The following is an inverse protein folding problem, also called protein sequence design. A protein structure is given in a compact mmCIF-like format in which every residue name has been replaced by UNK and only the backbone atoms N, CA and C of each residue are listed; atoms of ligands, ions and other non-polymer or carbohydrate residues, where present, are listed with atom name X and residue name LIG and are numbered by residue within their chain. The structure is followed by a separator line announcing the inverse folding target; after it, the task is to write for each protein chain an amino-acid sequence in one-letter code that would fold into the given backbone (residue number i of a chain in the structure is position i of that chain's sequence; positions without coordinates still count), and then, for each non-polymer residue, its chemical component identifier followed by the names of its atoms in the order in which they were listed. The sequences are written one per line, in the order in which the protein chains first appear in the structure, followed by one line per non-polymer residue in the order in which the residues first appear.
data_IF_363935370266
#
_entry.id   IF_363935370266
#
_cell.length_a   1.000
_cell.length_b   1.000
_cell.length_c   1.000
_cell.angle_alpha   90.00
_cell.angle_beta   90.00
_cell.angle_gamma   90.00
#
_symmetry.space_group_name_H-M   'P 1'
#
loop_
_entity.id
_entity.type
_entity.pdbx_description
1 polymer ?
#
# COMPACT_ATOMS: atom_id res chain seq x y z
N UNK A 1 57.20 -8.11 -27.59
CA UNK A 1 56.70 -7.19 -27.58
C UNK A 1 55.09 -6.95 -27.59
N UNK A 2 54.91 -8.24 -28.48
CA UNK A 2 53.00 -8.06 -29.28
C UNK A 2 52.64 -9.17 -27.90
N UNK A 3 53.40 -10.27 -27.14
CA UNK A 3 53.09 -11.25 -26.19
C UNK A 3 52.78 -10.10 -25.08
N UNK A 4 53.48 -9.28 -24.58
CA UNK A 4 53.04 -8.67 -23.51
C UNK A 4 51.97 -7.41 -23.54
N UNK A 5 52.15 -7.36 -24.54
CA UNK A 5 50.63 -6.42 -24.88
C UNK A 5 49.39 -7.11 -24.95
N UNK A 6 49.42 -8.52 -25.33
CA UNK A 6 47.84 -9.63 -24.81
C UNK A 6 47.99 -9.97 -23.97
N UNK A 7 48.74 -9.97 -23.08
CA UNK A 7 48.83 -10.30 -21.34
C UNK A 7 48.18 -9.33 -21.15
N UNK A 8 48.41 -7.93 -21.27
CA UNK A 8 48.47 -6.33 -20.11
C UNK A 8 46.51 -6.43 -20.80
N UNK A 9 46.13 -6.92 -21.66
CA UNK A 9 44.95 -6.45 -22.81
C UNK A 9 44.40 -7.52 -21.67
N UNK A 10 44.68 -8.58 -21.60
CA UNK A 10 43.81 -9.91 -21.01
C UNK A 10 42.89 -9.33 -19.23
N UNK A 11 44.42 -9.06 -18.77
CA UNK A 11 44.50 -8.69 -17.62
C UNK A 11 43.54 -7.39 -17.32
N UNK A 12 44.10 -6.45 -18.07
CA UNK A 12 42.84 -5.37 -18.17
C UNK A 12 41.55 -5.28 -18.18
N UNK A 13 41.00 -6.52 -19.19
CA UNK A 13 39.77 -7.00 -19.38
C UNK A 13 39.23 -7.85 -18.12
N UNK A 14 40.07 -8.85 -17.74
CA UNK A 14 39.46 -9.19 -16.04
C UNK A 14 39.33 -8.17 -15.40
N UNK A 15 39.79 -7.55 -15.05
CA UNK A 15 39.89 -6.81 -14.12
C UNK A 15 38.29 -5.58 -13.79
N UNK A 16 38.39 -5.26 -15.19
CA UNK A 16 36.90 -4.24 -15.69
C UNK A 16 35.67 -5.50 -15.68
N UNK A 17 36.06 -6.83 -15.81
CA UNK A 17 34.55 -7.42 -15.41
C UNK A 17 34.64 -7.40 -14.13
N UNK A 18 35.78 -7.71 -13.32
CA UNK A 18 35.62 -7.62 -11.63
C UNK A 18 34.94 -6.66 -11.23
N UNK A 19 35.11 -5.30 -11.67
CA UNK A 19 34.89 -4.63 -11.55
C UNK A 19 33.35 -3.78 -11.46
N UNK A 20 33.03 -4.48 -12.69
CA UNK A 20 31.60 -4.45 -13.06
C UNK A 20 30.64 -5.39 -11.82
N UNK A 21 31.21 -6.55 -12.15
CA UNK A 21 30.89 -7.35 -11.55
C UNK A 21 30.55 -7.38 -9.90
N UNK A 22 31.82 -6.33 -9.28
CA UNK A 22 31.82 -5.90 -8.07
C UNK A 22 30.56 -5.08 -7.61
N UNK A 23 30.44 -3.94 -8.52
CA UNK A 23 29.78 -2.80 -8.28
C UNK A 23 27.99 -3.22 -8.75
N UNK A 24 27.93 -3.92 -9.48
CA UNK A 24 26.55 -4.48 -9.77
C UNK A 24 25.92 -5.46 -8.21
N UNK A 25 27.07 -6.37 -7.82
CA UNK A 25 26.82 -7.06 -6.43
C UNK A 25 26.34 -6.39 -5.48
N UNK A 26 27.35 -5.14 -4.76
CA UNK A 26 26.92 -4.22 -4.33
C UNK A 26 25.74 -3.28 -4.52
N UNK A 27 25.31 -2.78 -5.54
CA UNK A 27 24.42 -2.42 -5.69
C UNK A 27 22.63 -3.21 -5.99
N UNK A 28 23.15 -4.38 -5.50
CA UNK A 28 22.17 -5.29 -5.53
C UNK A 28 21.51 -5.96 -4.19
N UNK A 29 23.03 -5.76 -3.42
CA UNK A 29 22.97 -6.17 -1.66
C UNK A 29 22.08 -4.94 -1.40
N UNK A 30 22.65 -3.46 -1.11
CA UNK A 30 22.13 -2.75 -0.85
C UNK A 30 20.26 -2.52 -0.39
N UNK A 31 19.96 -3.01 -1.99
CA UNK A 31 17.80 -3.72 -1.51
C UNK A 31 17.31 -4.72 -0.75
N UNK A 32 18.50 -5.51 -0.59
CA UNK A 32 17.93 -6.81 0.55
C UNK A 32 17.85 -6.32 2.32
N UNK A 33 18.39 -5.36 2.05
CA UNK A 33 18.74 -5.12 4.32
C UNK A 33 17.81 -3.96 4.84
N UNK A 34 16.54 -3.80 3.78
CA UNK A 34 15.95 -2.16 4.48
C UNK A 34 15.32 -3.05 5.67
N UNK A 35 15.24 -2.43 7.03
CA UNK A 35 14.16 -2.76 7.85
C UNK A 35 13.03 -2.86 7.79
N UNK A 36 12.14 -3.59 8.48
CA UNK A 36 10.74 -3.49 8.23
C UNK A 36 9.98 -3.21 9.37
N UNK A 37 9.09 -2.00 9.60
CA UNK A 37 8.47 -1.96 10.90
C UNK A 37 7.40 -2.36 10.75
N UNK A 38 6.99 -2.94 11.76
CA UNK A 38 5.30 -3.19 12.26
C UNK A 38 4.47 -2.93 13.11
N UNK A 39 3.60 -1.61 13.11
CA UNK A 39 2.77 -1.14 13.69
C UNK A 39 1.46 -1.96 13.87
N UNK A 40 0.59 -1.92 15.24
CA UNK A 40 -0.14 -2.45 15.10
C UNK A 40 -1.47 -1.50 16.20
N UNK A 41 -2.69 -1.21 15.61
CA UNK A 41 -3.43 -0.71 16.57
C UNK A 41 -4.08 -1.79 18.00
N UNK A 42 -4.38 -1.13 18.76
CA UNK A 42 -4.82 -2.10 19.88
C UNK A 42 -6.35 -2.32 19.28
N UNK A 43 -7.44 -3.32 20.19
CA UNK A 43 -8.66 -3.21 19.77
C UNK A 43 -9.36 -2.10 20.58
N UNK A 44 -10.21 -1.55 19.87
CA UNK A 44 -10.62 0.00 20.24
C UNK A 44 -9.91 1.29 20.32
N UNK A 45 -8.52 1.28 19.91
CA UNK A 45 -7.79 1.92 19.94
C UNK A 45 -7.55 2.45 18.42
N UNK A 46 -7.37 3.77 18.20
CA UNK A 46 -6.90 3.98 17.09
C UNK A 46 -4.96 4.81 16.94
N UNK A 47 -4.46 4.34 15.81
CA UNK A 47 -2.83 4.38 16.57
C UNK A 47 -2.10 5.42 14.92
N UNK A 48 -1.42 6.13 14.85
CA UNK A 48 -1.43 6.89 14.15
C UNK A 48 0.42 7.36 14.11
N UNK A 49 0.74 6.93 12.56
CA UNK A 49 2.13 6.86 12.13
C UNK A 49 2.33 7.74 11.30
N UNK A 50 3.87 8.26 11.17
CA UNK A 50 4.46 8.95 9.91
C UNK A 50 5.19 8.37 9.28
N UNK A 51 5.10 8.56 8.18
CA UNK A 51 6.11 7.28 7.36
C UNK A 51 7.48 8.02 7.00
N UNK A 52 8.32 7.61 6.43
CA UNK A 52 9.45 7.97 5.79
C UNK A 52 9.27 9.14 5.30
N UNK A 53 8.67 8.90 4.36
CA UNK A 53 8.37 9.76 3.28
C UNK A 53 7.54 10.91 3.52
N UNK A 54 7.20 11.07 4.79
CA UNK A 54 6.25 12.37 5.27
C UNK A 54 4.44 12.12 5.15
N UNK A 55 4.23 11.05 4.30
CA UNK A 55 2.94 10.49 4.54
C UNK A 55 2.59 10.20 6.05
N UNK A 56 1.05 10.36 5.93
CA UNK A 56 0.36 10.32 7.36
C UNK A 56 -0.38 8.92 7.31
N UNK A 57 -0.28 8.43 8.17
CA UNK A 57 -1.12 6.84 8.11
C UNK A 57 -2.21 7.31 9.77
N UNK A 58 -3.26 7.12 9.55
CA UNK A 58 -4.29 6.87 10.90
C UNK A 58 -5.08 5.44 11.07
N UNK A 59 -4.65 4.56 11.62
CA UNK A 59 -4.94 3.50 11.61
C UNK A 59 -5.98 3.20 12.29
N UNK A 60 -7.16 2.53 11.94
CA UNK A 60 -8.38 2.02 12.92
C UNK A 60 -8.25 0.95 14.04
N UNK A 61 -9.10 0.44 14.89
CA UNK A 61 -8.94 -0.42 15.65
C UNK A 61 -8.81 -2.06 15.18
N UNK A 62 -7.65 -2.64 16.04
CA UNK A 62 -7.74 -4.19 15.01
C UNK A 62 -6.74 -4.01 14.09
N UNK A 63 -6.04 -2.96 13.90
CA UNK A 63 -5.10 -2.83 11.88
C UNK A 63 -3.81 -3.32 12.15
N UNK A 64 -2.94 -3.09 11.49
CA UNK A 64 -1.80 -3.52 11.67
C UNK A 64 -1.27 -3.44 9.89
N UNK A 65 0.16 -2.20 10.05
CA UNK A 65 0.56 -1.63 9.32
C UNK A 65 1.93 -2.06 9.16
N UNK A 66 2.43 -2.31 8.09
CA UNK A 66 4.32 -2.89 7.88
C UNK A 66 4.47 -2.24 6.93
N UNK A 67 5.76 -1.18 6.76
CA UNK A 67 6.47 -0.40 5.94
C UNK A 67 7.95 -0.24 6.61
N UNK A 68 8.75 -0.05 5.54
CA UNK A 68 10.36 -0.37 5.52
C UNK A 68 10.78 1.11 6.34
N UNK A 69 12.10 0.46 6.84
CA UNK A 69 12.70 2.00 7.53
C UNK A 69 13.11 3.31 6.28
N UNK A 70 12.90 3.12 5.72
CA UNK A 70 13.31 3.89 4.10
C UNK A 70 12.85 3.25 2.71
N UNK A 71 12.48 4.25 1.95
CA UNK A 71 11.60 4.19 0.44
C UNK A 71 13.11 4.14 -0.33
N UNK A 72 14.11 2.98 -0.74
CA UNK A 72 15.03 2.96 -1.97
C UNK A 72 14.21 2.33 -2.91
N UNK A 73 13.47 2.17 -3.27
CA UNK A 73 12.98 1.67 -4.65
C UNK A 73 12.14 2.72 -5.49
N UNK A 74 11.76 1.81 -6.95
CA UNK A 74 11.24 3.38 -7.54
C UNK A 74 9.62 3.46 -7.00
N UNK A 75 9.10 3.13 -6.14
CA UNK A 75 7.83 2.75 -5.43
C UNK A 75 8.60 2.94 -3.83
N UNK A 76 6.86 3.61 -3.45
CA UNK A 76 6.52 3.67 -1.68
C UNK A 76 5.97 2.38 -1.66
N UNK A 77 6.11 1.16 -1.21
CA UNK A 77 5.33 -0.13 -0.44
C UNK A 77 5.18 -0.40 0.65
N UNK A 78 3.84 -0.45 0.97
CA UNK A 78 3.48 -0.86 2.18
C UNK A 78 2.99 -1.64 2.53
N UNK A 79 2.23 -2.71 3.27
CA UNK A 79 1.69 -3.65 3.15
C UNK A 79 0.39 -3.20 4.87
N UNK A 80 -0.81 -3.29 4.50
CA UNK A 80 -1.68 -3.06 5.57
C UNK A 80 -3.11 -4.18 5.75
N UNK A 81 -3.21 -4.84 6.82
CA UNK A 81 -4.07 -5.11 7.31
C UNK A 81 -5.09 -4.73 8.39
N UNK A 82 -6.46 -4.16 7.31
CA UNK A 82 -7.23 -3.40 8.76
C UNK A 82 -8.07 -1.99 8.17
N UNK A 83 -8.26 -1.30 8.79
CA UNK A 83 -8.83 0.19 8.89
C UNK A 83 -7.42 1.16 8.40
N UNK A 84 -7.64 1.65 7.77
CA UNK A 84 -6.31 2.63 7.51
C UNK A 84 -6.82 4.71 6.62
N UNK A 85 -6.88 5.30 7.35
CA UNK A 85 -6.68 6.47 6.47
C UNK A 85 -5.53 6.92 6.02
N UNK A 86 -4.92 7.54 5.15
CA UNK A 86 -3.98 7.76 3.97
C UNK A 86 -3.70 9.30 3.45
N UNK A 87 -2.95 10.02 4.64
CA UNK A 87 -2.35 11.39 3.83
C UNK A 87 -1.12 11.60 3.13
N UNK A 88 -1.45 10.90 1.99
CA UNK A 88 -0.02 10.27 1.17
C UNK A 88 0.69 11.61 0.73
N UNK A 89 2.04 11.75 1.08
CA UNK A 89 2.58 12.96 0.79
C UNK A 89 3.05 12.49 -0.99
N UNK A 90 3.21 13.75 -1.21
CA UNK A 90 2.94 14.23 -2.66
C UNK A 90 4.21 14.08 -3.50
N UNK A 91 4.19 12.97 -4.34
CA UNK A 91 5.21 12.65 -5.40
C UNK A 91 4.97 11.97 -6.63
N UNK A 92 4.78 12.49 -7.58
CA UNK A 92 4.73 11.73 -9.30
C UNK A 92 5.03 10.79 -9.58
N UNK A 93 6.58 11.45 -9.23
CA UNK A 93 7.36 10.17 -10.01
C UNK A 93 7.81 8.85 -8.66
N UNK A 94 7.67 8.58 -8.22
CA UNK A 94 8.03 7.59 -6.93
C UNK A 94 5.79 7.33 -6.59
N UNK A 95 5.56 6.56 -7.15
CA UNK A 95 4.22 5.61 -6.51
C UNK A 95 4.19 5.28 -5.04
N UNK A 96 3.13 5.73 -4.39
CA UNK A 96 2.66 5.21 -3.42
C UNK A 96 2.10 3.81 -3.37
N UNK A 97 2.42 2.35 -2.79
CA UNK A 97 1.27 1.75 -3.27
C UNK A 97 1.30 0.98 -1.96
N UNK A 98 -0.20 0.73 -1.25
CA UNK A 98 -0.32 -0.28 -0.56
C UNK A 98 -1.15 -1.36 -0.67
N UNK A 99 -0.28 -2.03 -0.66
CA UNK A 99 -0.86 -3.88 -0.57
C UNK A 99 -1.68 -4.53 0.42
N UNK A 100 -2.89 -5.16 0.14
CA UNK A 100 -3.78 -5.62 0.82
C UNK A 100 -3.57 -7.02 0.82
N UNK A 101 -4.07 -8.54 1.14
CA UNK A 101 -3.94 -9.40 0.62
C UNK A 101 -4.46 -9.92 -0.64
N UNK A 102 -5.37 -9.26 -1.43
CA UNK A 102 -5.73 -9.42 -2.63
C UNK A 102 -5.48 -8.48 -3.26
N UNK A 103 -5.26 -7.40 -3.10
CA UNK A 103 -5.23 -6.11 -4.10
C UNK A 103 -3.96 -4.97 -3.91
N UNK A 104 -3.97 -4.07 -4.47
CA UNK A 104 -3.34 -3.21 -4.30
C UNK A 104 -3.78 -2.40 -4.71
N UNK A 105 -3.16 -0.62 -4.16
CA UNK A 105 -3.53 0.71 -4.07
C UNK A 105 -2.87 1.64 -4.54
N UNK A 106 -2.39 2.06 -5.69
CA UNK A 106 -1.38 3.13 -6.21
C UNK A 106 -1.95 4.49 -6.11
N UNK A 107 -1.17 5.41 -5.04
CA UNK A 107 -1.92 6.89 -5.05
C UNK A 107 0.20 7.51 -5.38
N UNK A 108 -0.50 8.83 -5.85
CA UNK A 108 0.60 10.15 -6.18
C UNK A 108 0.60 11.47 -5.24
N UNK A 109 -0.04 10.87 -4.35
CA UNK A 109 -0.44 12.39 -3.46
C UNK A 109 -1.74 12.58 -3.50
N UNK A 110 -2.55 11.96 -2.51
CA UNK A 110 -3.97 12.03 -2.30
C UNK A 110 -4.63 11.27 -0.96
N UNK A 111 -5.85 11.54 -0.49
CA UNK A 111 -5.95 11.56 0.50
C UNK A 111 -7.35 10.42 0.48
N UNK A 112 -6.92 9.15 0.71
CA UNK A 112 -8.14 7.98 1.02
C UNK A 112 -7.76 7.00 1.87
N UNK A 113 -8.98 6.04 2.48
CA UNK A 113 -9.69 5.65 3.17
C UNK A 113 -9.27 3.85 2.65
N UNK A 114 -8.79 3.27 3.45
CA UNK A 114 -9.04 1.54 2.87
C UNK A 114 -9.41 0.93 4.36
N UNK A 115 -10.15 0.41 3.77
CA UNK A 115 -11.20 -1.00 5.07
C UNK A 115 -10.60 -2.37 4.13
N UNK A 116 -9.91 -2.62 4.73
CA UNK A 116 -9.15 -4.12 4.55
C UNK A 116 -8.81 -5.54 5.27
N UNK A 117 -9.71 -5.50 6.50
CA UNK A 117 -9.41 -6.78 7.31
C UNK A 117 -9.01 -8.14 6.47
N UNK A 118 -8.01 -9.04 7.11
CA UNK A 118 -8.41 -10.50 6.15
C UNK A 118 -8.91 -11.26 6.71
N UNK A 119 -10.16 -11.42 8.08
CA UNK A 119 -11.03 -12.16 8.04
C UNK A 119 -12.29 -11.35 7.57
N UNK A 120 -12.24 -10.47 6.85
CA UNK A 120 -13.59 -9.66 6.49
C UNK A 120 -13.77 -10.47 4.96
N UNK A 121 -14.88 -10.42 4.16
CA UNK A 121 -15.10 -10.80 2.85
C UNK A 121 -15.40 -9.50 1.92
N UNK A 122 -15.46 -8.42 2.37
CA UNK A 122 -15.17 -7.21 1.73
C UNK A 122 -13.66 -5.85 1.88
N UNK A 123 -13.53 -6.09 0.74
CA UNK A 123 -12.61 -4.69 0.68
C UNK A 123 -13.27 -3.08 0.08
N UNK A 124 -13.29 -2.52 1.04
CA UNK A 124 -13.22 -0.98 0.80
C UNK A 124 -12.45 0.31 0.26
N UNK A 125 -12.28 1.14 -0.69
CA UNK A 125 -11.05 1.76 -0.66
C UNK A 125 -12.23 3.22 -1.13
N UNK A 126 -12.40 4.22 -0.11
CA UNK A 126 -12.81 5.56 -0.22
C UNK A 126 -11.99 6.85 -0.53
N UNK A 127 -12.13 7.45 -2.09
CA UNK A 127 -11.55 8.77 -2.22
C UNK A 127 -12.15 9.99 -1.13
N UNK A 128 -11.33 10.68 -0.83
CA UNK A 128 -11.38 12.28 0.08
C UNK A 128 -10.75 12.52 -1.21
N UNK A 129 -9.85 12.89 -1.83
CA UNK A 129 -9.01 13.95 -2.68
C UNK A 129 -7.93 13.40 -3.56
N UNK A 130 -7.86 13.68 -4.69
CA UNK A 130 -7.02 13.38 -5.85
C UNK A 130 -7.43 12.19 -6.65
N UNK A 131 -6.61 11.13 -7.26
CA UNK A 131 -6.99 9.93 -7.99
C UNK A 131 -6.07 8.59 -7.43
N UNK A 132 -6.95 7.69 -7.12
CA UNK A 132 -6.12 6.51 -6.80
C UNK A 132 -6.63 5.41 -7.70
N UNK A 133 -5.53 4.31 -8.04
CA UNK A 133 -5.93 3.24 -9.22
C UNK A 133 -5.98 1.90 -7.62
N UNK A 134 -7.25 1.30 -7.82
CA UNK A 134 -6.99 -0.24 -7.22
C UNK A 134 -6.74 -1.22 -8.80
N UNK A 135 -6.27 -2.00 -7.89
CA UNK A 135 -5.51 -3.20 -8.83
C UNK A 135 -5.89 -4.39 -7.84
N UNK A 136 -6.11 -5.51 -8.50
CA UNK A 136 -6.70 -6.84 -8.43
C UNK A 136 -6.21 -7.89 -9.34
N UNK A 137 -5.24 -8.76 -9.04
CA UNK A 137 -4.83 -9.92 -9.77
C UNK A 137 -5.91 -11.03 -9.86
N UNK A 138 -6.29 -11.30 -10.43
CA UNK A 138 -7.12 -12.76 -10.74
C UNK A 138 -6.08 -13.88 -10.41
N UNK A 139 -5.92 -14.55 -9.22
CA UNK A 139 -5.15 -15.61 -9.19
C UNK A 139 -4.80 -16.88 -10.30
N UNK A 140 -6.54 -16.70 -10.86
CA UNK A 140 -6.84 -18.52 -11.79
C UNK A 140 -6.08 -17.94 -13.01
N UNK A 141 -6.39 -16.73 -13.68
CA UNK A 141 -5.67 -16.40 -14.84
C UNK A 141 -4.34 -15.47 -15.13
N UNK A 142 -4.35 -15.14 -14.17
CA UNK A 142 -2.84 -13.75 -13.95
C UNK A 142 -3.23 -12.49 -14.17
N UNK A 143 -4.40 -12.61 -14.78
CA UNK A 143 -4.94 -11.15 -14.75
C UNK A 143 -4.95 -9.89 -13.91
N UNK A 144 -4.59 -8.80 -14.29
CA UNK A 144 -4.74 -7.83 -13.35
C UNK A 144 -6.01 -6.80 -14.48
N UNK A 145 -6.88 -6.90 -13.03
CA UNK A 145 -7.65 -5.73 -13.26
C UNK A 145 -7.47 -4.26 -12.73
N UNK A 146 -7.60 -3.33 -13.08
CA UNK A 146 -7.35 -1.84 -12.71
C UNK A 146 -9.11 -1.04 -12.86
N UNK A 147 -8.64 -0.52 -11.61
CA UNK A 147 -9.91 0.58 -11.23
C UNK A 147 -9.29 1.70 -10.75
N UNK A 148 -10.16 2.89 -11.60
CA UNK A 148 -9.34 4.43 -10.90
C UNK A 148 -10.85 5.19 -10.30
N UNK A 149 -10.70 5.42 -8.96
CA UNK A 149 -11.34 5.88 -7.72
C UNK A 149 -11.09 7.64 -7.99
N UNK A 150 -12.29 7.94 -8.21
CA UNK A 150 -12.27 9.54 -7.97
C UNK A 150 -12.77 9.78 -6.84
N UNK A 151 -12.44 11.70 -6.50
CA UNK A 151 -13.07 11.98 -5.13
C UNK A 151 -14.72 11.34 -5.03
N UNK A 152 -14.77 11.65 -4.04
CA UNK A 152 -16.58 10.97 -3.15
C UNK A 152 -16.74 10.02 -4.11
N UNK A 153 -15.81 9.07 -4.41
CA UNK A 153 -16.46 7.70 -4.94
C UNK A 153 -15.86 6.32 -3.74
N UNK A 154 -16.80 5.18 -3.99
CA UNK A 154 -15.88 4.57 -2.82
C UNK A 154 -16.19 3.56 -4.00
N UNK A 155 -15.05 2.53 -3.94
CA UNK A 155 -15.47 1.02 -4.36
C UNK A 155 -15.40 -0.04 -3.54
N UNK A 156 -16.49 -0.80 -3.74
CA UNK A 156 -16.62 -1.86 -2.99
C UNK A 156 -16.19 -3.50 -3.57
N UNK A 157 -15.47 -4.01 -3.04
CA UNK A 157 -14.67 -5.81 -3.44
C UNK A 157 -15.12 -6.69 -2.57
N UNK A 158 -16.02 -7.43 -2.92
CA UNK A 158 -16.39 -8.39 -2.62
C UNK A 158 -15.39 -9.95 -2.97
N UNK A 159 -14.66 -10.22 -1.92
CA UNK A 159 -13.61 -11.41 -1.89
C UNK A 159 -14.09 -12.80 -2.51
N UNK A 160 -15.10 -12.82 -2.42
CA UNK A 160 -16.09 -14.60 -2.04
C UNK A 160 -16.40 -14.48 -3.88
N UNK A 161 -17.40 -13.19 -4.61
CA UNK A 161 -17.49 -13.13 -5.47
C UNK A 161 -16.83 -12.31 -6.81
N UNK A 162 -15.85 -11.77 -6.27
CA UNK A 162 -14.48 -10.84 -6.94
C UNK A 162 -15.37 -10.07 -7.75
N UNK A 163 -16.84 -9.63 -7.12
CA UNK A 163 -17.76 -8.60 -7.28
C UNK A 163 -17.43 -7.22 -7.23
N UNK A 164 -17.31 -6.42 -7.74
CA UNK A 164 -16.63 -4.74 -7.26
C UNK A 164 -17.65 -4.03 -7.99
N UNK A 165 -18.08 -2.96 -7.20
CA UNK A 165 -18.76 -2.03 -7.39
C UNK A 165 -18.56 -0.74 -7.41
N UNK A 166 -18.92 0.31 -7.64
CA UNK A 166 -18.55 1.57 -7.16
C UNK A 166 -19.68 2.38 -6.89
N UNK A 167 -19.76 3.22 -5.39
CA UNK A 167 -20.63 4.16 -5.46
C UNK A 167 -20.12 5.81 -5.32
N UNK A 168 -21.31 6.53 -5.32
CA UNK A 168 -21.21 7.95 -5.06
C UNK A 168 -21.37 8.15 -3.44
N UNK A 169 -20.14 8.84 -2.65
CA UNK A 169 -20.14 8.59 -0.97
C UNK A 169 -20.06 9.94 -0.76
N UNK A 170 -20.72 10.61 0.79
CA UNK A 170 -19.97 11.97 0.99
C UNK A 170 -18.71 11.24 2.05
N UNK A 171 -17.53 11.44 1.29
CA UNK A 171 -16.13 10.63 1.83
C UNK A 171 -16.16 11.50 2.76
N UNK A 172 -16.00 12.85 3.40
CA UNK A 172 -16.03 13.16 4.54
C UNK A 172 -17.11 12.79 6.06
N UNK A 173 -18.07 12.29 5.80
CA UNK A 173 -18.72 11.23 6.59
C UNK A 173 -18.11 10.01 7.00
N UNK A 174 -17.46 9.32 5.79
CA UNK A 174 -17.25 7.90 5.83
C UNK A 174 -15.55 8.08 6.99
N UNK A 175 -14.90 9.24 6.56
CA UNK A 175 -13.98 9.39 7.08
C UNK A 175 -13.77 10.18 8.51
N UNK A 176 -14.75 10.36 9.00
CA UNK A 176 -15.40 11.25 10.06
C UNK A 176 -14.38 10.93 11.59
N UNK A 177 -15.02 9.43 11.46
CA UNK A 177 -14.13 8.61 13.00
C UNK A 177 -12.89 8.94 13.08
N UNK A 178 -11.81 9.66 12.31
CA UNK A 178 -10.40 9.66 12.92
C UNK A 178 -10.70 11.40 13.30
N UNK A 179 -11.81 12.08 13.02
CA UNK A 179 -11.37 13.39 14.39
C UNK A 179 -12.44 13.39 15.08
N UNK A 180 -13.83 12.79 14.92
CA UNK A 180 -14.99 12.86 15.77
C UNK A 180 -15.53 11.24 16.06
N UNK A 181 -14.47 10.39 16.06
CA UNK A 181 -15.15 9.38 16.36
C UNK A 181 -16.42 8.72 15.89
N UNK A 182 -16.83 8.82 15.09
CA UNK A 182 -18.26 8.55 14.21
C UNK A 182 -17.98 7.76 13.14
N UNK A 183 -18.96 7.31 13.20
CA UNK A 183 -18.61 5.72 11.92
C UNK A 183 -20.06 6.01 11.44
N UNK A 184 -19.98 5.84 9.88
CA UNK A 184 -21.26 6.47 9.40
C UNK A 184 -21.24 5.53 8.36
N UNK A 185 -22.47 5.08 8.49
CA UNK A 185 -23.08 4.14 7.27
C UNK A 185 -24.30 4.24 6.46
N UNK A 186 -24.03 4.28 4.97
CA UNK A 186 -24.65 4.39 4.34
C UNK A 186 -25.90 3.52 3.42
N UNK A 187 -26.93 2.88 3.98
CA UNK A 187 -27.54 2.33 2.65
C UNK A 187 -26.73 0.81 2.76
N UNK A 188 -26.08 0.69 3.78
CA UNK A 188 -25.50 -0.86 4.32
C UNK A 188 -26.13 -1.78 4.78
N UNK A 189 -26.33 -2.99 4.79
CA UNK A 189 -26.26 -4.19 5.70
C UNK A 189 -26.42 -4.48 6.91
N UNK A 190 -26.80 -4.75 7.94
CA UNK A 190 -26.53 -4.92 8.88
C UNK A 190 -25.58 -5.88 8.99
N UNK A 191 -25.40 -6.69 8.70
CA UNK A 191 -24.82 -7.85 8.37
C UNK A 191 -23.31 -7.38 8.12
N UNK A 192 -23.30 -6.34 7.54
CA UNK A 192 -21.78 -5.54 7.26
C UNK A 192 -21.43 -4.20 7.79
N UNK A 193 -22.44 -4.01 8.53
CA UNK A 193 -22.20 -2.77 10.05
C UNK A 193 -22.01 -3.89 11.08
N UNK A 194 -22.33 -5.19 11.54
CA UNK A 194 -22.20 -5.65 12.75
C UNK A 194 -20.80 -5.64 13.19
N UNK A 195 -19.84 -6.29 12.06
CA UNK A 195 -18.45 -6.68 11.79
C UNK A 195 -17.73 -5.38 12.72
N UNK A 196 -17.74 -4.30 11.80
CA UNK A 196 -17.36 -2.98 12.27
C UNK A 196 -17.82 -2.38 13.83
N UNK A 197 -19.05 -2.60 14.16
CA UNK A 197 -19.28 -2.22 15.09
C UNK A 197 -18.28 -2.48 16.37
N UNK A 198 -18.74 -4.28 16.33
CA UNK A 198 -17.48 -5.23 17.25
C UNK A 198 -15.92 -5.25 17.04
N UNK A 199 -15.43 -4.64 16.15
CA UNK A 199 -14.41 -3.88 16.13
C UNK A 199 -13.91 -2.89 16.91
N UNK A 200 -14.92 -1.88 16.73
CA UNK A 200 -14.61 -0.49 17.13
C UNK A 200 -15.23 -0.55 18.82
N UNK A 201 -16.20 -1.33 19.21
CA UNK A 201 -17.16 -1.36 20.66
C UNK A 201 -15.89 -2.70 21.28
N UNK A 202 -16.17 -4.00 20.53
CA UNK A 202 -15.92 -5.21 20.99
C UNK A 202 -16.85 -5.66 21.23
#
# INVERSE_FOLDING_TARGET
NVVFYKIYSMVASILLVLGVAGTVYFALQDKANVPMYVVSSGIQNMESVSLPDGTKVQMGPGSRLTYPASFSGKTREIRLDGQAFFDVAKNREKPFIVHTEDMSVEALGTAFELFSYNMENKMEAILLNGKIKVSEENKETNQMKEYFVSPDEKILVDRQTGKISKQIVDADKYTAWRKQKILSFENEKLSMIIPRLEQWYG
#
